data_IF_682081240485
#
_entry.id   IF_682081240485
#
_cell.length_a   1.000
_cell.length_b   1.000
_cell.length_c   1.000
_cell.angle_alpha   90.00
_cell.angle_beta   90.00
_cell.angle_gamma   90.00
#
_symmetry.space_group_name_H-M   'P 1'
#
loop_
_entity.id
_entity.type
_entity.pdbx_description
1 polymer ?
#
# COMPACT_ATOMS: atom_id res chain seq x y z
N UNK A 1 -3.04 5.18 -14.83
CA UNK A 1 -3.56 6.65 -15.64
C UNK A 1 -2.68 7.75 -16.89
N UNK A 2 -3.06 8.34 -17.96
CA UNK A 2 -2.01 8.37 -18.83
C UNK A 2 -2.20 10.35 -19.60
N UNK A 3 -1.37 10.88 -19.91
CA UNK A 3 -1.18 11.73 -19.83
C UNK A 3 -1.80 12.61 -21.71
N UNK A 4 -3.13 13.62 -21.44
CA UNK A 4 -4.05 13.51 -22.90
C UNK A 4 -3.74 14.94 -23.66
N UNK A 5 -2.34 15.33 -22.98
CA UNK A 5 -1.47 16.68 -23.02
C UNK A 5 -0.79 16.65 -22.66
N UNK A 6 0.62 18.09 -22.91
CA UNK A 6 1.59 17.89 -22.37
C UNK A 6 1.65 18.48 -20.94
N UNK A 7 1.49 17.72 -19.82
CA UNK A 7 1.63 18.48 -18.26
C UNK A 7 3.20 18.66 -17.48
N UNK A 8 2.97 20.23 -17.08
CA UNK A 8 4.32 21.04 -16.59
C UNK A 8 4.27 20.68 -15.01
N UNK A 9 5.29 20.84 -14.14
CA UNK A 9 5.63 20.38 -13.06
C UNK A 9 4.68 21.61 -12.39
N UNK A 10 3.67 21.97 -11.04
CA UNK A 10 2.93 22.48 -10.58
C UNK A 10 1.32 22.18 -10.95
N UNK A 11 1.03 21.82 -12.42
CA UNK A 11 -0.07 21.23 -12.94
C UNK A 11 -1.14 20.52 -11.90
N UNK A 12 -2.49 20.93 -11.41
CA UNK A 12 -3.49 20.12 -10.85
C UNK A 12 -3.76 18.70 -11.49
N UNK A 13 -3.04 17.52 -11.36
CA UNK A 13 -3.43 16.27 -12.34
C UNK A 13 -5.00 15.84 -11.74
N UNK A 14 -5.28 15.95 -10.37
CA UNK A 14 -6.73 15.39 -10.33
C UNK A 14 -7.14 16.24 -9.06
N UNK A 15 -8.63 16.81 -8.83
CA UNK A 15 -9.07 17.69 -7.99
C UNK A 15 -10.25 16.95 -7.43
N UNK A 16 -10.32 16.39 -6.16
CA UNK A 16 -11.67 15.55 -5.75
C UNK A 16 -12.54 16.02 -4.41
N UNK A 17 -13.47 16.20 -5.03
CA UNK A 17 -14.08 17.06 -3.30
C UNK A 17 -14.11 15.66 -2.61
N UNK A 18 -14.28 16.34 -1.29
CA UNK A 18 -14.59 15.69 0.30
C UNK A 18 -15.77 15.36 -0.11
N UNK A 19 -16.51 15.39 -0.68
CA UNK A 19 -18.25 14.78 -0.81
C UNK A 19 -17.93 13.40 -1.65
N UNK A 20 -16.48 13.41 -2.30
CA UNK A 20 -16.88 12.00 -3.55
C UNK A 20 -15.42 11.14 -2.55
N UNK A 21 -15.14 11.63 -1.39
CA UNK A 21 -13.73 10.51 -1.03
C UNK A 21 -14.61 9.57 0.30
N UNK A 22 -14.22 8.39 -0.02
CA UNK A 22 -15.30 7.16 0.89
C UNK A 22 -14.12 7.02 1.73
N UNK A 23 -15.06 7.06 3.30
CA UNK A 23 -14.51 6.78 4.31
C UNK A 23 -15.63 5.92 5.29
N UNK A 24 -14.97 5.75 5.88
CA UNK A 24 -16.23 4.95 7.29
C UNK A 24 -16.98 5.34 7.82
N UNK A 25 -16.61 7.51 8.10
CA UNK A 25 -17.44 8.51 8.99
C UNK A 25 -18.67 8.23 8.31
N UNK A 26 -18.66 8.21 6.83
CA UNK A 26 -20.24 8.62 6.35
C UNK A 26 -21.02 7.12 6.18
N UNK A 27 -20.89 6.38 7.35
CA UNK A 27 -21.55 5.14 7.60
C UNK A 27 -23.02 5.30 8.64
N UNK A 28 -23.92 5.36 8.34
CA UNK A 28 -25.16 5.18 9.34
C UNK A 28 -25.02 4.26 10.05
N UNK A 29 -24.16 2.89 9.71
CA UNK A 29 -24.56 1.67 10.08
C UNK A 29 -23.20 1.17 10.06
N UNK A 30 -23.41 0.07 11.67
CA UNK A 30 -22.06 -0.44 11.95
C UNK A 30 -21.09 0.51 12.72
N UNK A 31 -21.80 1.77 13.36
CA UNK A 31 -21.01 2.23 14.34
C UNK A 31 -20.47 1.98 15.50
N UNK A 32 -21.10 0.55 15.89
CA UNK A 32 -20.78 -0.21 17.16
C UNK A 32 -19.57 -1.37 16.40
N UNK A 33 -19.33 -1.71 15.05
CA UNK A 33 -18.11 -2.17 14.50
C UNK A 33 -17.15 -1.35 14.99
N UNK A 34 -17.10 -0.01 14.17
CA UNK A 34 -16.21 1.10 14.35
C UNK A 34 -15.38 1.54 15.72
N UNK A 35 -16.79 1.53 16.63
CA UNK A 35 -16.21 1.30 18.32
C UNK A 35 -15.31 0.71 18.36
N UNK A 36 -15.53 -0.87 18.23
CA UNK A 36 -15.27 -2.02 19.06
C UNK A 36 -13.69 -2.42 18.38
N UNK A 37 -13.70 -2.27 17.39
CA UNK A 37 -12.92 -2.41 16.07
C UNK A 37 -12.38 -1.66 15.31
N UNK A 38 -11.89 -0.40 15.38
CA UNK A 38 -11.84 0.71 14.41
C UNK A 38 -10.86 0.48 13.52
N UNK A 39 -9.96 -0.53 13.78
CA UNK A 39 -9.11 -0.89 12.98
C UNK A 39 -9.50 -1.18 11.62
N UNK A 40 -10.61 -2.29 11.21
CA UNK A 40 -11.30 -2.65 10.55
C UNK A 40 -12.40 -1.31 10.36
N UNK A 41 -12.57 -0.46 10.01
CA UNK A 41 -13.58 0.79 10.42
C UNK A 41 -13.32 1.11 8.55
N UNK A 42 -12.41 0.84 7.43
CA UNK A 42 -12.24 1.10 6.44
C UNK A 42 -13.07 -0.02 5.48
N UNK A 43 -12.76 -1.32 6.17
CA UNK A 43 -13.50 -2.64 5.65
C UNK A 43 -14.42 -2.78 5.17
N UNK A 44 -15.40 -2.91 6.62
CA UNK A 44 -16.72 -2.82 6.88
C UNK A 44 -16.91 -1.69 6.11
N UNK A 45 -16.81 -0.36 6.34
CA UNK A 45 -17.38 0.96 4.98
C UNK A 45 -17.54 0.09 3.68
N UNK A 46 -16.42 -0.40 3.07
CA UNK A 46 -16.01 -0.83 1.65
C UNK A 46 -17.15 -2.06 1.51
N UNK A 47 -17.74 -2.93 2.35
CA UNK A 47 -18.84 -3.86 2.26
C UNK A 47 -19.69 -3.13 2.51
N UNK A 48 -20.50 -2.45 3.82
CA UNK A 48 -21.59 -2.44 3.50
C UNK A 48 -21.83 -1.51 2.26
N UNK A 49 -21.21 -0.59 1.89
CA UNK A 49 -21.50 0.39 0.32
C UNK A 49 -21.64 -0.21 -0.48
N UNK A 50 -21.03 -1.36 -0.75
CA UNK A 50 -20.93 -2.30 -2.17
C UNK A 50 -22.05 -3.32 -2.60
N UNK A 51 -22.22 -3.77 -0.94
CA UNK A 51 -23.47 -4.41 -1.04
C UNK A 51 -25.25 -3.56 -1.28
N UNK A 52 -24.99 -2.36 -0.65
CA UNK A 52 -25.89 -1.18 -1.19
C UNK A 52 -26.49 -1.00 -2.42
N UNK A 53 -25.37 -1.30 -3.50
CA UNK A 53 -25.60 -1.57 -4.75
C UNK A 53 -25.30 -0.07 -5.62
N UNK A 54 -26.73 0.09 -6.27
CA UNK A 54 -27.17 1.50 -7.12
C UNK A 54 -27.79 2.44 -5.67
N UNK A 55 -28.10 2.04 -4.69
CA UNK A 55 -28.45 2.99 -3.37
C UNK A 55 -27.27 3.53 -2.90
N UNK A 56 -26.09 3.28 -3.05
CA UNK A 56 -24.75 3.95 -2.21
C UNK A 56 -24.51 4.68 -3.34
N UNK A 57 -24.20 5.91 -2.57
CA UNK A 57 -23.72 7.30 -2.93
C UNK A 57 -22.58 7.20 -3.59
N UNK A 58 -21.23 5.75 -3.77
CA UNK A 58 -20.16 5.58 -4.26
C UNK A 58 -20.25 4.56 -5.27
N UNK A 59 -21.74 3.66 -5.46
CA UNK A 59 -21.91 2.88 -6.34
C UNK A 59 -21.39 3.14 -7.80
N UNK A 60 -20.91 4.02 -8.44
CA UNK A 60 -19.94 4.58 -9.25
C UNK A 60 -18.43 4.21 -9.53
N UNK A 61 -18.07 4.53 -8.36
CA UNK A 61 -16.68 4.33 -7.90
C UNK A 61 -16.01 3.32 -7.55
N UNK A 62 -17.09 2.06 -6.76
CA UNK A 62 -17.04 0.82 -5.84
C UNK A 62 -17.09 -0.18 -6.92
N UNK A 63 -18.16 0.22 -8.23
CA UNK A 63 -18.16 -0.79 -9.36
C UNK A 63 -16.57 -0.78 -10.22
N UNK A 64 -15.99 0.36 -10.00
CA UNK A 64 -14.94 0.28 -11.30
C UNK A 64 -13.54 -0.19 -10.57
N UNK A 65 -13.47 -0.59 -9.44
CA UNK A 65 -12.74 -1.17 -8.22
C UNK A 65 -12.60 -2.59 -9.12
N UNK A 66 -11.29 -3.04 -8.76
CA UNK A 66 -10.75 -4.77 -9.10
C UNK A 66 -11.46 -5.47 -8.44
N UNK A 67 -12.04 -7.13 -8.89
CA UNK A 67 -12.95 -7.76 -8.11
C UNK A 67 -11.55 -8.54 -7.21
N UNK A 68 -10.41 -8.61 -7.38
CA UNK A 68 -9.20 -8.75 -6.60
C UNK A 68 -8.28 -7.91 -6.98
N UNK A 69 -7.68 -7.37 -5.83
CA UNK A 69 -5.93 -7.08 -6.04
C UNK A 69 -4.77 -8.23 -5.28
N UNK A 70 -3.93 -8.20 -6.24
CA UNK A 70 -3.07 -9.10 -6.41
C UNK A 70 -1.95 -9.46 -5.39
N UNK A 71 -2.79 -8.52 -4.27
CA UNK A 71 -1.84 -8.43 -2.72
C UNK A 71 -1.08 -9.91 -2.64
N UNK A 72 -0.21 -10.27 -1.66
CA UNK A 72 0.65 -11.52 -1.90
C UNK A 72 -0.38 -12.73 -1.05
N UNK A 73 -1.48 -11.96 0.29
CA UNK A 73 -2.05 -13.02 0.64
C UNK A 73 -3.13 -13.35 -0.06
N UNK A 74 -3.42 -13.23 -1.56
CA UNK A 74 -4.52 -13.65 -2.12
C UNK A 74 -4.03 -14.85 -3.40
N UNK A 75 -2.37 -14.79 -3.90
CA UNK A 75 -1.83 -15.66 -4.32
C UNK A 75 -1.95 -17.19 -3.77
N UNK A 76 -1.69 -18.18 -4.69
CA UNK A 76 -1.71 -19.44 -4.26
C UNK A 76 -0.74 -19.65 -3.83
N UNK A 77 -0.56 -20.69 -2.92
CA UNK A 77 0.73 -21.27 -2.05
C UNK A 77 1.90 -21.42 -3.02
N UNK A 78 1.84 -22.51 -4.07
CA UNK A 78 2.98 -22.75 -4.55
C UNK A 78 3.81 -21.13 -5.30
N UNK A 79 2.83 -20.49 -5.56
CA UNK A 79 3.35 -19.23 -6.33
C UNK A 79 4.20 -18.66 -5.33
N UNK A 80 3.82 -18.62 -3.88
CA UNK A 80 4.43 -17.65 -3.04
C UNK A 80 5.66 -18.35 -2.91
N UNK A 81 5.90 -20.13 -2.81
CA UNK A 81 6.71 -20.60 -2.26
C UNK A 81 8.07 -20.49 -3.30
N UNK A 82 7.73 -20.25 -5.06
CA UNK A 82 8.57 -19.51 -5.41
C UNK A 82 9.31 -18.73 -5.21
N UNK A 83 9.07 -17.55 -4.56
CA UNK A 83 9.97 -16.64 -4.29
C UNK A 83 10.93 -17.23 -2.98
N UNK A 84 10.68 -18.24 -2.28
CA UNK A 84 12.19 -19.11 -1.61
C UNK A 84 12.42 -17.86 -0.34
N UNK A 85 11.15 -17.11 -0.24
CA UNK A 85 10.93 -16.72 1.64
C UNK A 85 9.96 -16.92 2.05
N UNK A 86 10.18 -18.31 2.87
CA UNK A 86 9.26 -18.44 4.22
C UNK A 86 8.87 -17.79 5.02
N UNK A 87 9.18 -16.20 5.21
CA UNK A 87 8.37 -15.18 6.05
C UNK A 87 7.43 -14.43 5.12
N UNK A 88 7.44 -14.90 4.12
CA UNK A 88 6.03 -13.95 2.88
C UNK A 88 5.36 -15.00 2.81
N UNK A 89 5.66 -16.44 3.17
CA UNK A 89 4.48 -17.36 3.02
C UNK A 89 3.73 -17.65 4.50
N UNK A 90 4.79 -17.38 5.42
CA UNK A 90 4.52 -17.06 6.79
C UNK A 90 3.51 -16.01 6.92
N UNK A 91 3.62 -15.01 6.40
CA UNK A 91 3.18 -13.56 6.53
C UNK A 91 1.94 -13.34 5.55
N UNK A 92 1.53 -13.90 4.65
CA UNK A 92 0.78 -14.26 3.79
C UNK A 92 -0.26 -15.19 4.28
N UNK A 93 -0.25 -16.37 5.06
CA UNK A 93 -0.80 -17.28 6.13
C UNK A 93 -1.29 -16.74 6.85
N UNK A 94 -0.63 -16.21 7.66
CA UNK A 94 -0.70 -14.97 8.76
C UNK A 94 -2.25 -13.93 8.54
N UNK A 95 -1.87 -13.49 7.44
CA UNK A 95 -3.28 -12.45 6.61
C UNK A 95 -4.42 -13.21 6.76
N UNK A 96 -4.56 -14.25 5.58
CA UNK A 96 -5.47 -15.70 5.77
C UNK A 96 -6.08 -16.09 6.83
N UNK A 97 -5.60 -16.36 7.63
CA UNK A 97 -6.12 -16.75 9.02
C UNK A 97 -6.84 -15.22 10.04
N UNK A 98 -6.29 -13.81 10.20
CA UNK A 98 -6.54 -13.23 10.01
C UNK A 98 -8.20 -12.41 9.47
N UNK A 99 -8.37 -12.65 7.76
CA UNK A 99 -9.43 -12.36 7.44
C UNK A 99 -10.77 -13.03 8.09
N UNK A 100 -10.29 -14.65 8.65
CA UNK A 100 -11.26 -15.50 8.91
C UNK A 100 -11.73 -15.28 10.74
N UNK A 101 -10.39 -14.41 11.43
CA UNK A 101 -10.79 -13.89 13.07
C UNK A 101 -12.01 -12.71 12.74
N UNK A 102 -11.85 -11.62 11.47
CA UNK A 102 -12.12 -10.50 11.30
C UNK A 102 -13.91 -10.86 10.81
N UNK A 103 -14.25 -11.85 9.92
CA UNK A 103 -15.34 -12.17 9.27
C UNK A 103 -16.20 -12.56 10.98
N UNK A 104 -15.39 -13.33 11.76
CA UNK A 104 -15.57 -13.62 13.10
C UNK A 104 -16.34 -12.16 13.84
N UNK A 105 -15.43 -11.17 14.35
CA UNK A 105 -15.36 -9.91 14.54
C UNK A 105 -17.05 -9.33 14.09
N UNK A 106 -16.85 -9.43 12.67
CA UNK A 106 -18.07 -8.87 11.79
C UNK A 106 -19.35 -8.84 12.25
N UNK A 107 -19.69 -10.63 12.37
CA UNK A 107 -20.79 -11.32 12.95
C UNK A 107 -21.32 -11.36 14.02
N UNK A 108 -20.42 -11.24 14.76
CA UNK A 108 -20.77 -10.87 16.57
C UNK A 108 -21.18 -9.65 16.69
N UNK A 109 -20.33 -8.14 15.80
CA UNK A 109 -20.84 -7.33 16.11
C UNK A 109 -21.85 -6.43 15.40
N UNK A 110 -21.89 -6.66 14.16
CA UNK A 110 -22.84 -6.01 13.49
C UNK A 110 -24.20 -7.56 12.41
N UNK A 111 -24.29 -8.64 13.82
CA UNK A 111 -24.92 -10.20 12.29
C UNK A 111 -26.35 -9.65 12.05
N UNK A 112 -26.64 -8.37 11.83
CA UNK A 112 -27.93 -7.80 11.11
C UNK A 112 -27.30 -7.62 9.28
N UNK A 113 -26.11 -7.30 9.40
CA UNK A 113 -25.36 -6.73 8.35
C UNK A 113 -24.57 -7.32 7.70
N UNK A 114 -23.74 -8.37 8.63
CA UNK A 114 -22.98 -9.24 7.92
C UNK A 114 -23.16 -10.77 7.86
N UNK A 115 -24.21 -10.86 8.35
CA UNK A 115 -24.37 -12.54 8.66
C UNK A 115 -24.38 -13.18 6.94
N UNK A 116 -24.67 -12.32 6.11
CA UNK A 116 -24.42 -13.27 4.85
C UNK A 116 -22.70 -12.79 3.61
N UNK A 117 -22.13 -12.67 4.99
CA UNK A 117 -20.22 -12.06 4.21
C UNK A 117 -19.35 -13.36 4.83
N UNK A 118 -18.79 -13.57 3.39
CA UNK A 118 -18.23 -14.53 3.66
C UNK A 118 -16.55 -14.25 3.78
N UNK A 119 -15.66 -15.37 3.99
CA UNK A 119 -14.19 -15.32 4.55
C UNK A 119 -13.78 -14.86 2.36
N UNK A 120 -14.58 -14.45 1.64
CA UNK A 120 -14.01 -13.82 0.28
C UNK A 120 -14.28 -12.85 0.71
N UNK A 121 -15.29 -12.05 0.97
CA UNK A 121 -15.94 -10.87 1.22
C UNK A 121 -14.60 -9.86 1.70
N UNK A 122 -14.63 -10.48 2.89
CA UNK A 122 -13.13 -9.74 3.64
C UNK A 122 -11.86 -9.52 2.83
N UNK A 123 -11.57 -11.13 2.39
CA UNK A 123 -10.23 -11.31 1.75
C UNK A 123 -10.51 -10.09 -0.03
N UNK A 124 -11.25 -9.67 -0.22
CA UNK A 124 -11.51 -8.31 -1.25
C UNK A 124 -11.28 -6.79 -0.77
N UNK A 125 -12.23 -6.62 0.37
CA UNK A 125 -12.13 -5.36 0.77
C UNK A 125 -11.06 -5.26 1.91
N UNK A 126 -10.20 -6.49 2.37
CA UNK A 126 -8.81 -6.00 2.51
C UNK A 126 -7.55 -5.97 1.49
N UNK A 127 -8.11 -6.53 0.42
CA UNK A 127 -6.86 -6.42 -1.15
C UNK A 127 -6.87 -4.97 -1.43
N UNK A 128 -8.57 -4.23 -1.64
CA UNK A 128 -8.85 -2.87 -2.28
C UNK A 128 -7.92 -2.48 -0.63
N UNK A 129 -8.42 -2.09 0.59
CA UNK A 129 -7.86 -0.97 1.73
C UNK A 129 -6.31 -1.16 1.66
N UNK A 130 -5.59 -2.55 1.13
CA UNK A 130 -4.17 -2.36 1.72
C UNK A 130 -3.79 -1.81 0.25
N UNK A 131 -4.16 -1.93 -0.95
CA UNK A 131 -3.34 -1.64 -2.04
C UNK A 131 -3.96 0.29 -2.80
N UNK A 132 -5.36 0.84 -1.70
CA UNK A 132 -5.47 1.76 -2.48
C UNK A 132 -5.88 2.91 -1.77
N UNK A 133 -6.05 2.42 0.08
CA UNK A 133 -6.06 3.46 0.85
C UNK A 133 -5.03 4.58 0.78
N UNK A 134 -5.85 5.46 1.05
CA UNK A 134 -4.66 7.08 1.45
C UNK A 134 -5.15 7.53 2.65
N UNK A 135 -4.28 7.78 3.07
CA UNK A 135 -4.67 8.55 4.26
C UNK A 135 -4.92 9.98 4.40
N UNK A 136 -5.86 10.60 5.59
CA UNK A 136 -6.07 11.87 5.93
C UNK A 136 -5.61 12.12 7.40
N UNK A 137 -4.77 13.04 7.69
CA UNK A 137 -4.79 13.56 8.96
C UNK A 137 -6.21 13.56 9.75
N UNK A 138 -6.45 13.67 11.05
CA UNK A 138 -7.45 13.50 11.88
C UNK A 138 -7.45 15.43 12.39
N UNK A 139 -6.63 15.84 12.50
CA UNK A 139 -6.66 17.70 12.43
C UNK A 139 -7.41 17.79 10.60
N UNK A 140 -6.46 17.36 10.14
CA UNK A 140 -7.44 18.16 8.65
C UNK A 140 -8.51 17.72 8.08
N UNK A 141 -8.84 16.19 8.59
CA UNK A 141 -10.56 15.69 8.37
C UNK A 141 -11.42 16.17 9.28
N UNK A 142 -10.88 17.02 10.77
CA UNK A 142 -11.83 17.36 11.42
C UNK A 142 -11.76 19.14 11.40
N UNK A 143 -10.66 19.58 10.64
CA UNK A 143 -11.06 21.05 9.87
C UNK A 143 -11.77 21.46 8.68
N UNK A 144 -11.71 20.04 7.93
CA UNK A 144 -12.12 20.25 6.47
C UNK A 144 -13.62 20.17 6.78
N UNK A 145 -14.58 19.68 8.17
CA UNK A 145 -15.45 19.60 8.61
C UNK A 145 -15.81 21.29 9.39
N UNK A 146 -14.83 21.72 9.75
CA UNK A 146 -15.00 22.89 10.74
C UNK A 146 -14.30 24.25 10.05
N UNK A 147 -13.66 24.62 8.98
CA UNK A 147 -12.33 25.58 8.15
C UNK A 147 -11.45 25.76 8.96
N UNK A 148 -9.88 26.22 8.61
CA UNK A 148 -10.01 26.72 7.01
C UNK A 148 -8.09 27.06 7.27
N UNK A 149 -7.41 25.78 7.96
CA UNK A 149 -5.87 26.05 7.36
C UNK A 149 -5.39 24.65 6.53
N UNK A 150 -4.32 24.67 5.73
CA UNK A 150 -3.80 23.57 4.67
C UNK A 150 -2.90 22.47 6.09
N UNK A 151 -2.50 21.38 5.88
CA UNK A 151 -1.92 20.46 6.47
C UNK A 151 -1.80 19.25 5.55
N UNK A 152 -0.06 19.19 5.76
CA UNK A 152 0.44 18.28 4.85
C UNK A 152 0.62 16.76 5.42
N UNK A 153 -0.21 16.29 4.67
CA UNK A 153 -0.48 14.76 5.28
C UNK A 153 0.97 13.74 4.64
N UNK A 154 1.33 12.94 5.77
CA UNK A 154 2.41 11.85 5.40
C UNK A 154 2.06 10.41 5.22
N UNK A 155 2.31 9.93 4.05
CA UNK A 155 1.52 8.54 3.71
C UNK A 155 2.87 7.01 4.38
N UNK A 156 2.55 7.12 5.17
CA UNK A 156 2.99 6.24 6.20
C UNK A 156 2.22 5.25 6.70
N UNK A 157 1.40 4.47 6.51
CA UNK A 157 0.47 3.27 6.64
C UNK A 157 1.17 1.93 6.74
N UNK A 158 0.98 1.32 7.74
CA UNK A 158 1.02 -0.42 7.60
C UNK A 158 0.13 -0.90 8.20
N UNK A 159 -0.44 -1.60 7.33
CA UNK A 159 -1.89 -2.26 7.09
C UNK A 159 -3.03 -1.39 6.47
N UNK A 160 -4.29 -2.11 6.35
CA UNK A 160 -5.62 -1.56 5.54
C UNK A 160 -6.16 -0.54 6.81
N UNK A 161 -6.47 0.49 6.70
CA UNK A 161 -6.99 1.90 7.08
C UNK A 161 -6.83 2.06 8.30
N UNK A 162 -5.21 2.37 8.89
CA UNK A 162 -4.81 2.63 9.92
C UNK A 162 -2.92 3.05 10.31
N UNK A 163 -3.26 3.89 10.97
CA UNK A 163 -1.83 4.77 11.27
C UNK A 163 -0.97 4.15 12.58
N UNK A 164 0.12 4.24 12.42
CA UNK A 164 0.52 3.57 14.03
C UNK A 164 -0.36 4.22 15.28
N UNK A 165 -0.22 5.63 15.30
CA UNK A 165 -0.51 6.53 16.06
C UNK A 165 -1.63 6.81 16.18
N UNK A 166 -3.31 6.50 15.49
CA UNK A 166 -4.23 7.00 15.38
C UNK A 166 -4.24 8.41 14.79
N UNK A 167 -3.16 8.82 14.07
CA UNK A 167 -3.29 10.21 13.84
C UNK A 167 -3.97 10.68 12.68
N UNK A 168 -4.84 9.94 11.82
CA UNK A 168 -5.66 10.18 10.87
C UNK A 168 -6.62 8.82 10.67
N UNK A 169 -6.55 9.25 9.56
CA UNK A 169 -8.47 8.09 8.78
C UNK A 169 -8.03 7.69 7.36
N UNK A 170 -8.22 6.24 7.29
CA UNK A 170 -8.15 5.68 6.38
C UNK A 170 -8.95 6.02 4.85
N UNK A 171 -8.72 6.11 4.01
CA UNK A 171 -9.82 6.56 3.14
C UNK A 171 -9.52 6.04 1.81
N UNK A 172 -10.80 5.94 0.45
CA UNK A 172 -10.56 5.87 -0.66
C UNK A 172 -10.71 7.11 -1.67
N UNK A 173 -9.59 7.47 -2.23
CA UNK A 173 -9.96 8.58 -2.97
C UNK A 173 -10.26 8.68 -4.42
N UNK A 174 -11.21 8.93 -4.89
CA UNK A 174 -11.41 7.80 -6.54
C UNK A 174 -10.54 8.59 -6.75
N UNK A 175 -9.94 8.35 -8.44
CA UNK A 175 -9.29 8.49 -9.14
C UNK A 175 -7.79 8.49 -8.95
N UNK A 176 -7.66 8.99 -7.54
CA UNK A 176 -5.73 8.86 -7.38
C UNK A 176 -5.32 7.53 -6.86
N UNK A 177 -6.45 6.50 -6.98
CA UNK A 177 -5.99 4.99 -6.81
C UNK A 177 -5.82 4.40 -7.87
N UNK A 178 -6.02 4.97 -9.26
CA UNK A 178 -5.70 4.58 -10.68
C UNK A 178 -4.65 4.94 -10.82
N UNK A 179 -3.71 5.71 -10.24
CA UNK A 179 -1.95 5.81 -10.55
C UNK A 179 -1.01 5.21 -10.29
N UNK A 180 -0.28 4.11 -10.98
CA UNK A 180 0.70 3.49 -10.71
C UNK A 180 2.10 4.12 -9.72
N UNK A 181 2.55 3.59 -9.28
CA UNK A 181 4.10 3.71 -8.24
C UNK A 181 4.69 4.28 -9.32
N UNK A 182 5.65 5.31 -8.59
CA UNK A 182 7.05 5.39 -9.18
C UNK A 182 8.21 5.93 -7.94
N UNK A 183 9.05 5.20 -7.95
CA UNK A 183 9.73 5.65 -6.71
C UNK A 183 10.76 7.33 -6.67
N UNK A 184 10.55 7.67 -7.04
CA UNK A 184 11.11 9.12 -8.01
C UNK A 184 9.10 10.32 -6.91
N UNK A 185 9.66 11.26 -6.46
CA UNK A 185 8.38 11.62 -5.61
C UNK A 185 8.46 12.67 -7.33
N UNK A 186 7.99 12.06 -8.10
CA UNK A 186 6.66 13.01 -9.39
C UNK A 186 5.61 13.68 -8.94
N UNK A 187 5.06 13.74 -8.08
CA UNK A 187 3.54 13.97 -7.77
C UNK A 187 3.89 14.51 -6.06
N UNK A 188 2.84 15.27 -6.02
CA UNK A 188 2.77 15.65 -4.40
C UNK A 188 1.18 15.48 -4.08
N UNK A 189 0.57 15.22 -3.30
CA UNK A 189 -0.98 15.34 -2.74
C UNK A 189 -1.19 15.37 -1.77
N UNK A 190 -2.43 15.79 -1.39
CA UNK A 190 -2.39 16.69 -0.36
C UNK A 190 -4.10 17.21 -0.25
N UNK A 191 -4.66 17.33 0.72
CA UNK A 191 -5.77 17.93 1.33
C UNK A 191 -5.98 19.85 1.09
N UNK A 192 -6.95 20.12 0.02
CA UNK A 192 -6.87 21.70 0.36
C UNK A 192 -8.01 22.09 0.72
N UNK A 193 -8.07 23.06 1.45
CA UNK A 193 -8.91 23.22 2.30
C UNK A 193 -10.02 24.71 2.09
N UNK A 194 -9.29 25.25 0.79
CA UNK A 194 -9.70 26.71 0.20
C UNK A 194 -10.52 25.94 -0.62
N UNK A 195 -10.30 24.92 -1.52
CA UNK A 195 -11.27 24.13 -2.04
C UNK A 195 -12.01 23.18 -2.03
N UNK A 196 -11.87 22.85 -0.78
CA UNK A 196 -12.68 22.22 -0.16
C UNK A 196 -12.21 20.68 -1.00
N UNK A 197 -11.14 20.03 -1.22
CA UNK A 197 -10.39 19.45 -2.31
C UNK A 197 -9.58 18.53 -1.79
N UNK A 198 -9.04 17.21 -2.38
CA UNK A 198 -8.06 16.21 -2.28
C UNK A 198 -7.18 16.36 -3.44
N UNK A 199 -6.50 17.14 -3.64
CA UNK A 199 -5.30 17.74 -4.88
C UNK A 199 -3.98 17.17 -5.28
N UNK A 200 -3.97 16.33 -6.21
CA UNK A 200 -2.83 15.72 -7.07
C UNK A 200 -1.99 16.73 -7.91
N UNK A 201 -1.26 17.21 -7.23
CA UNK A 201 -0.11 18.12 -7.75
C UNK A 201 1.26 17.65 -8.92
N UNK A 202 1.41 17.61 -9.67
CA UNK A 202 2.49 17.02 -10.64
C UNK A 202 3.83 17.94 -10.26
N UNK A 203 4.88 17.22 -9.61
CA UNK A 203 6.30 17.35 -9.59
C UNK A 203 7.06 17.44 -10.85
N UNK A 204 6.59 16.56 -11.77
CA UNK A 204 7.71 16.16 -12.75
C UNK A 204 6.73 16.81 -14.22
N UNK A 205 7.29 17.14 -15.59
CA UNK A 205 6.43 17.20 -16.64
C UNK A 205 6.30 15.74 -17.21
N UNK A 206 5.20 15.59 -18.32
CA UNK A 206 4.83 14.36 -18.95
C UNK A 206 4.35 15.35 -20.31
N UNK A 207 4.72 14.14 -21.04
CA UNK A 207 4.32 14.25 -22.73
C UNK A 207 2.59 14.00 -22.83
N UNK A 208 2.14 14.24 -23.94
CA UNK A 208 1.05 13.40 -24.45
C UNK A 208 1.19 11.77 -24.43
N UNK A 209 0.42 11.08 -24.04
CA UNK A 209 0.53 9.49 -24.20
C UNK A 209 1.37 9.22 -22.82
N UNK A 210 2.06 9.93 -22.35
CA UNK A 210 2.76 9.49 -21.06
C UNK A 210 1.93 9.20 -19.82
N UNK A 211 2.73 8.06 -18.99
CA UNK A 211 2.12 7.04 -18.46
C UNK A 211 2.66 8.50 -17.67
N UNK A 212 1.28 8.95 -16.31
CA UNK A 212 1.11 9.54 -14.97
C UNK A 212 1.21 8.78 -13.93
N UNK A 213 2.29 8.77 -13.35
CA UNK A 213 2.71 8.69 -11.86
C UNK A 213 2.70 9.11 -10.10
N UNK A 214 2.12 8.39 -9.43
CA UNK A 214 2.63 9.02 -8.00
C UNK A 214 3.65 8.20 -7.38
N UNK A 215 3.80 8.78 -6.46
CA UNK A 215 5.17 8.30 -5.09
C UNK A 215 3.93 7.18 -3.78
N UNK A 216 4.47 6.14 -4.20
CA UNK A 216 3.03 5.67 -3.04
C UNK A 216 3.81 6.13 -1.78
N UNK A 217 5.82 5.88 -1.47
CA UNK A 217 6.27 6.12 -0.67
C UNK A 217 7.58 5.10 -0.66
N UNK A 218 8.46 5.32 0.37
CA UNK A 218 9.93 4.89 0.01
C UNK A 218 9.72 3.54 0.64
N UNK A 219 9.52 2.61 -0.04
CA UNK A 219 9.42 1.18 0.29
C UNK A 219 9.66 0.21 -0.38
N UNK A 220 10.54 -0.84 0.61
CA UNK A 220 11.16 -2.39 -0.25
C UNK A 220 10.33 -2.89 -1.18
N UNK A 221 10.80 -3.74 -1.63
CA UNK A 221 10.20 -4.72 -2.58
C UNK A 221 9.23 -5.68 -1.85
N UNK A 222 10.27 -6.26 -0.59
CA UNK A 222 9.17 -6.90 0.08
C UNK A 222 7.56 -5.69 0.50
N UNK A 223 7.98 -4.96 1.01
CA UNK A 223 6.60 -3.94 1.08
C UNK A 223 5.60 -4.02 0.66
N UNK A 224 6.38 -3.75 -1.15
CA UNK A 224 5.72 -3.57 -2.44
C UNK A 224 4.51 -5.17 -2.80
N UNK A 225 5.20 -6.33 -2.48
CA UNK A 225 4.99 -7.65 -2.92
C UNK A 225 4.11 -7.39 -2.06
N UNK A 226 4.26 -7.76 -1.16
CA UNK A 226 2.79 -7.78 0.72
C UNK A 226 1.78 -7.14 0.26
N UNK A 227 2.02 -6.30 0.06
CA UNK A 227 0.35 -5.50 -0.52
C UNK A 227 -0.06 -4.65 -1.50
N UNK A 228 0.91 -4.77 -2.71
CA UNK A 228 0.65 -4.29 -3.98
C UNK A 228 0.94 -5.74 -5.06
N UNK A 229 1.62 -6.68 -4.44
CA UNK A 229 1.82 -7.66 -5.38
C UNK A 229 3.03 -7.76 -6.47
N UNK A 230 3.42 -6.59 -6.32
CA UNK A 230 4.87 -6.51 -7.37
C UNK A 230 5.74 -6.23 -6.57
N UNK A 231 7.39 -6.20 -7.81
CA UNK A 231 8.13 -5.44 -7.18
C UNK A 231 9.05 -4.58 -8.50
N UNK A 232 10.49 -3.61 -8.02
CA UNK A 232 10.62 -3.32 -9.02
C UNK A 232 12.54 -3.68 -9.19
N UNK A 233 12.60 -3.71 -10.42
CA UNK A 233 14.20 -4.17 -10.23
C UNK A 233 15.25 -3.24 -10.14
N UNK A 234 15.04 -1.42 -10.09
CA UNK A 234 15.96 -0.77 -9.23
C UNK A 234 15.59 0.31 -8.18
N UNK A 235 14.78 -0.73 -7.24
CA UNK A 235 13.91 0.40 -6.54
C UNK A 235 14.79 0.60 -5.57
N UNK A 236 15.23 1.98 -5.41
CA UNK A 236 16.57 2.31 -4.23
C UNK A 236 16.07 2.59 -3.16
N UNK A 237 14.58 2.20 -2.47
CA UNK A 237 14.19 2.03 -1.26
C UNK A 237 14.48 0.35 -0.93
N UNK A 238 14.71 -0.46 -1.45
CA UNK A 238 14.89 -2.20 -1.12
C UNK A 238 15.57 -1.99 -0.17
N UNK A 239 15.09 -3.29 0.64
CA UNK A 239 15.80 -3.30 1.99
C UNK A 239 15.26 -4.82 2.29
N UNK A 240 16.08 -5.43 3.12
CA UNK A 240 15.89 -6.53 4.26
C UNK A 240 16.03 -6.28 5.75
N UNK A 241 15.04 -6.85 6.05
CA UNK A 241 15.25 -6.55 7.63
C UNK A 241 15.39 -8.33 7.89
N UNK A 242 16.70 -8.30 8.72
CA UNK A 242 17.29 -9.47 9.26
C UNK A 242 16.98 -9.18 11.24
N UNK A 243 16.86 -10.68 11.55
CA UNK A 243 16.37 -10.67 12.78
C UNK A 243 17.38 -11.05 13.62
N UNK A 244 17.51 -10.48 14.80
CA UNK A 244 18.96 -11.09 15.72
C UNK A 244 18.97 -12.01 15.60
N UNK A 245 18.40 -13.05 15.79
CA UNK A 245 18.52 -14.28 15.29
C UNK A 245 19.03 -15.39 14.06
N UNK A 246 18.67 -14.54 13.33
CA UNK A 246 19.50 -14.97 11.80
C UNK A 246 20.63 -14.29 11.97
N UNK A 247 21.00 -12.83 12.41
CA UNK A 247 22.33 -12.80 12.01
C UNK A 247 23.56 -13.51 13.07
N UNK A 248 22.87 -14.31 14.68
CA UNK A 248 23.55 -14.94 15.30
C UNK A 248 23.67 -16.40 14.57
N UNK A 249 22.96 -16.76 13.78
CA UNK A 249 23.18 -18.06 12.96
C UNK A 249 24.45 -18.11 12.00
N UNK A 250 24.78 -17.08 11.35
CA UNK A 250 26.14 -17.01 10.72
C UNK A 250 27.38 -17.53 11.42
N UNK A 251 27.98 -19.06 11.26
CA UNK A 251 29.10 -19.22 11.36
C UNK A 251 30.18 -18.08 11.01
N UNK A 252 31.09 -18.01 12.03
CA UNK A 252 32.09 -16.77 11.44
C UNK A 252 31.75 -15.50 11.18
N UNK A 253 30.81 -15.14 11.80
CA UNK A 253 29.81 -13.73 11.91
C UNK A 253 31.17 -13.05 12.93
N UNK A 254 32.12 -11.93 12.28
CA UNK A 254 32.80 -11.23 13.25
C UNK A 254 32.06 -9.30 13.46
N UNK A 255 30.96 -9.54 14.39
CA UNK A 255 30.12 -7.84 14.54
C UNK A 255 31.61 -6.94 15.00
N UNK A 256 32.09 -6.53 13.79
CA UNK A 256 32.57 -4.91 14.12
C UNK A 256 32.39 -4.01 14.91
N UNK A 257 30.90 -3.56 14.93
CA UNK A 257 29.96 -2.95 16.12
C UNK A 257 29.11 -3.72 17.15
N UNK A 258 29.80 -4.36 18.17
CA UNK A 258 29.53 -4.68 19.14
C UNK A 258 28.28 -4.30 19.90
N UNK A 259 28.62 -2.86 19.81
CA UNK A 259 27.31 -1.88 20.67
C UNK A 259 25.88 -2.14 20.00
N UNK A 260 26.02 -2.57 18.74
CA UNK A 260 24.47 -2.72 17.76
C UNK A 260 23.77 -3.76 18.49
N UNK A 261 24.59 -4.72 19.08
CA UNK A 261 23.86 -5.78 19.83
C UNK A 261 22.89 -5.08 21.04
N UNK A 262 22.91 -4.25 21.60
CA UNK A 262 22.64 -3.93 23.16
C UNK A 262 20.86 -3.31 23.55
N UNK A 263 20.40 -3.39 22.03
CA UNK A 263 19.03 -3.14 22.10
C UNK A 263 18.11 -3.30 20.83
N UNK A 264 18.75 -3.44 19.52
CA UNK A 264 17.72 -3.58 18.31
C UNK A 264 17.28 -5.22 18.50
N UNK A 265 16.40 -5.70 18.26
CA UNK A 265 15.32 -6.86 17.97
C UNK A 265 15.97 -7.42 16.42
N UNK A 266 15.86 -6.22 15.46
CA UNK A 266 16.49 -6.17 14.06
C UNK A 266 17.33 -5.33 13.05
N UNK A 267 17.37 -5.59 12.46
CA UNK A 267 18.92 -4.37 11.67
C UNK A 267 18.06 -4.46 10.50
N UNK A 268 18.11 -3.41 9.68
CA UNK A 268 17.65 -3.12 8.43
C UNK A 268 18.46 -2.91 7.57
N UNK A 269 18.78 -3.65 6.56
CA UNK A 269 19.85 -3.31 5.63
C UNK A 269 19.63 -2.73 4.30
N UNK A 270 19.95 -1.56 3.91
CA UNK A 270 19.54 -1.16 2.62
C UNK A 270 20.30 -1.31 1.95
N UNK A 271 19.83 -1.68 0.42
CA UNK A 271 20.40 -2.44 -0.75
C UNK A 271 21.20 -1.25 -1.80
N UNK A 272 22.34 -0.33 -1.36
CA UNK A 272 22.53 0.26 -2.47
C UNK A 272 22.97 -0.23 -3.99
N UNK A 273 23.22 -1.43 -4.10
CA UNK A 273 23.47 -1.84 -5.11
C UNK A 273 23.91 -4.02 -5.13
N UNK A 274 22.79 -4.43 -5.67
CA UNK A 274 23.71 -5.91 -5.41
C UNK A 274 24.02 -6.01 -6.79
N UNK A 275 25.58 -5.52 -6.50
CA UNK A 275 26.66 -6.58 -7.87
C UNK A 275 26.72 -7.80 -6.70
N UNK A 276 25.94 -8.79 -7.35
CA UNK A 276 26.24 -10.29 -7.40
C UNK A 276 27.56 -10.02 -7.99
N UNK A 277 28.71 -11.01 -7.00
CA UNK A 277 29.86 -11.26 -7.96
C UNK A 277 29.32 -11.88 -8.57
N UNK A 278 29.95 -12.52 -10.32
CA UNK A 278 29.65 -13.58 -10.87
C UNK A 278 29.95 -14.73 -10.31
N UNK A 279 30.55 -14.95 -9.08
CA UNK A 279 30.83 -16.37 -8.47
C UNK A 279 29.77 -16.51 -7.51
N UNK A 280 28.95 -16.03 -7.35
CA UNK A 280 27.65 -16.65 -6.50
C UNK A 280 26.81 -17.53 -7.09
N UNK A 281 26.64 -17.03 -8.78
CA UNK A 281 25.67 -17.35 -9.77
C UNK A 281 25.84 -18.94 -10.43
N UNK A 282 27.30 -19.72 -9.87
CA UNK A 282 27.21 -20.84 -10.51
C UNK A 282 27.53 -20.97 -12.27
N UNK A 283 27.10 -19.18 -12.19
CA UNK A 283 27.45 -19.51 -14.25
C UNK A 283 29.11 -19.26 -14.74
N UNK A 284 29.70 -20.55 -15.36
CA UNK A 284 30.47 -20.80 -16.29
C UNK A 284 31.25 -19.20 -16.45
N UNK A 285 32.42 -18.71 -15.90
CA UNK A 285 33.25 -17.30 -16.30
C UNK A 285 33.29 -17.21 -17.98
N UNK A 286 32.29 -16.70 -18.79
CA UNK A 286 32.39 -16.92 -20.15
C UNK A 286 33.51 -15.96 -20.13
N UNK A 287 34.50 -16.65 -20.96
CA UNK A 287 35.86 -16.06 -21.48
C UNK A 287 35.44 -14.71 -22.39
N UNK A 288 35.87 -13.28 -22.06
CA UNK A 288 35.28 -12.52 -23.02
C UNK A 288 36.88 -12.70 -24.11
N UNK A 289 36.24 -12.63 -24.88
CA UNK A 289 37.35 -13.32 -26.23
C UNK A 289 36.61 -13.03 -27.39
N UNK A 290 35.95 -12.16 -28.01
CA UNK A 290 35.43 -11.90 -29.46
C UNK A 290 36.05 -10.45 -29.81
N UNK A 291 36.64 -10.02 -30.28
CA UNK A 291 36.85 -8.81 -30.86
C UNK A 291 36.17 -9.44 -32.11
N UNK A 292 35.24 -8.69 -32.73
CA UNK A 292 34.58 -8.18 -33.86
C UNK A 292 35.42 -7.14 -34.74
N UNK A 293 36.51 -7.14 -35.69
CA UNK A 293 36.91 -7.03 -36.45
C UNK A 293 36.27 -7.01 -37.88
N UNK A 294 35.97 -5.84 -38.70
CA UNK A 294 35.41 -5.97 -40.08
C UNK A 294 34.08 -6.64 -40.51
N UNK A 295 33.37 -5.77 -41.26
CA UNK A 295 33.56 -5.83 -42.92
C UNK A 295 33.10 -4.09 -42.75
#
# INVERSE_FOLDING_TARGET
>A
MAATGIIQPGDVLVSVPLSAIFSHHELCVGSELVELAPEYALLVAILLESRKGRKSAWYEYLRLLPEQEPILATWKIQDIELLQDPKLLESAMAEKRKWKEVLSIFQQAIPNYSKDFTVNDIAWAWSIAASRSAYMEKKAWKESKRSRKPVKGNHSGRGPGCTYDGSGVGVLIPLLDMFNHSCQPVSTAGYNLESNTYDLIADAGYAEGEQVFIHYGPLSNRELMEHWGFSLADNPHDSFILSMSEITRVENTTLTHPELLTRPRSLVLRIRSVRMPHTLLGLPRRHSGIRYRGS
#
